data_IF_411756509074
#
_entry.id   IF_411756509074
#
_cell.length_a   1.000
_cell.length_b   1.000
_cell.length_c   1.000
_cell.angle_alpha   90.00
_cell.angle_beta   90.00
_cell.angle_gamma   90.00
#
_symmetry.space_group_name_H-M   'P 1'
#
loop_
_entity.id
_entity.type
_entity.pdbx_description
1 polymer ?
#
# COMPACT_ATOMS: atom_id res chain seq x y z
N UNK A 1 -2.88 -12.71 -18.65
CA UNK A 1 -3.71 -12.60 -17.65
C UNK A 1 -2.94 -12.87 -16.34
N UNK A 2 -1.81 -13.54 -16.29
CA UNK A 2 -1.10 -13.68 -15.06
C UNK A 2 -0.48 -12.70 -14.56
N UNK A 3 0.30 -11.75 -15.66
CA UNK A 3 0.21 -10.69 -14.82
C UNK A 3 -0.48 -9.56 -13.83
N UNK A 4 -1.84 -9.44 -14.27
CA UNK A 4 -2.63 -9.13 -13.49
C UNK A 4 -3.26 -9.78 -12.63
N UNK A 5 -3.21 -11.33 -12.24
CA UNK A 5 -3.68 -12.02 -11.38
C UNK A 5 -2.37 -11.77 -10.22
N UNK A 6 -1.29 -11.67 -10.52
CA UNK A 6 -0.25 -11.73 -10.01
C UNK A 6 -0.01 -10.44 -9.32
N UNK A 7 0.05 -9.23 -10.14
CA UNK A 7 0.09 -7.67 -9.29
C UNK A 7 -1.49 -7.52 -8.57
N UNK A 8 -2.63 -8.33 -8.89
CA UNK A 8 -3.43 -7.91 -7.81
C UNK A 8 -3.76 -8.83 -6.67
N UNK A 9 -2.82 -9.83 -6.63
CA UNK A 9 -3.00 -10.54 -5.26
C UNK A 9 -1.67 -9.57 -4.60
N UNK A 10 -0.42 -9.58 -4.94
CA UNK A 10 0.63 -9.39 -4.57
C UNK A 10 0.32 -7.76 -4.37
N UNK A 11 -0.31 -6.99 -4.66
CA UNK A 11 -0.75 -5.07 -4.07
C UNK A 11 -2.08 -5.46 -3.10
N UNK A 12 -2.77 -6.80 -3.16
CA UNK A 12 -3.89 -7.57 -2.06
C UNK A 12 -3.19 -7.75 -0.95
N UNK A 13 -2.12 -7.78 -0.85
CA UNK A 13 -1.24 -8.92 0.30
C UNK A 13 -0.07 -7.13 0.73
N UNK A 14 0.26 -6.53 0.35
CA UNK A 14 1.13 -5.34 0.62
C UNK A 14 -0.05 -4.72 1.31
N UNK A 15 -0.77 -3.91 0.59
CA UNK A 15 -2.30 -3.31 1.47
C UNK A 15 -2.67 -3.89 2.74
N UNK A 16 -3.21 -5.39 2.75
CA UNK A 16 -3.89 -5.44 3.74
C UNK A 16 -2.91 -5.53 4.64
N UNK A 17 -1.70 -6.41 4.73
CA UNK A 17 -0.84 -6.09 5.68
C UNK A 17 -0.05 -4.81 6.34
N UNK A 18 0.32 -3.91 5.54
CA UNK A 18 1.12 -2.42 5.69
C UNK A 18 -0.36 -1.71 5.66
N UNK A 19 -1.58 -1.42 5.40
CA UNK A 19 -2.60 -0.83 5.83
C UNK A 19 -3.44 -1.30 7.27
N UNK A 20 -3.20 -2.67 7.57
CA UNK A 20 -3.52 -3.70 8.37
C UNK A 20 -2.83 -2.97 9.68
N UNK A 21 -1.19 -2.92 9.77
CA UNK A 21 -0.48 -2.34 10.74
C UNK A 21 -1.11 -1.09 10.87
N UNK A 22 -1.06 -0.17 10.43
CA UNK A 22 -1.53 1.44 10.41
C UNK A 22 -2.97 1.55 11.01
N UNK A 23 -4.08 0.66 10.88
CA UNK A 23 -5.15 0.45 11.49
C UNK A 23 -5.09 0.04 13.38
N UNK A 24 -4.34 -0.90 13.07
CA UNK A 24 -3.63 -1.75 14.08
C UNK A 24 -2.86 -0.57 15.27
N UNK A 25 -2.54 0.24 14.52
CA UNK A 25 -2.02 1.05 15.96
C UNK A 25 -2.51 2.71 15.86
N UNK A 26 -3.78 2.71 15.01
CA UNK A 26 -4.49 4.75 15.13
C UNK A 26 -5.55 4.35 15.45
N UNK A 27 -6.43 3.00 15.11
CA UNK A 27 -7.77 3.13 15.96
C UNK A 27 -7.79 2.50 17.28
N UNK A 28 -9.02 3.41 17.82
CA UNK A 28 -8.95 3.04 18.91
C UNK A 28 -10.11 1.68 19.37
N UNK A 29 -8.91 1.13 20.71
CA UNK A 29 -9.34 0.22 21.49
C UNK A 29 -8.60 -1.76 20.80
N UNK A 30 -8.10 -1.11 19.48
CA UNK A 30 -6.94 -1.97 18.67
C UNK A 30 -5.94 -3.04 20.42
N UNK A 31 -5.52 -3.40 19.87
CA UNK A 31 -4.67 -4.27 20.93
C UNK A 31 -3.47 -3.47 20.51
N UNK A 32 -3.08 -2.63 19.39
CA UNK A 32 -1.81 -2.51 18.77
C UNK A 32 -1.31 -0.65 19.21
N UNK A 33 -2.67 -0.44 19.55
CA UNK A 33 -3.19 1.29 19.40
C UNK A 33 -1.82 1.91 20.44
N UNK A 34 -1.11 3.04 19.89
CA UNK A 34 -0.45 3.40 20.22
C UNK A 34 1.70 3.19 20.27
N UNK A 35 1.24 1.26 19.51
CA UNK A 35 2.52 0.61 19.59
C UNK A 35 3.26 1.62 18.56
N UNK A 36 3.41 3.09 18.25
CA UNK A 36 4.22 3.68 17.66
C UNK A 36 5.05 3.92 16.24
N UNK A 37 5.66 4.47 15.63
CA UNK A 37 5.57 4.43 14.30
C UNK A 37 7.06 3.48 13.58
N UNK A 38 7.60 2.82 14.36
CA UNK A 38 9.04 2.02 14.39
C UNK A 38 7.98 0.52 13.87
N UNK A 39 7.07 0.09 14.92
CA UNK A 39 5.82 -1.05 14.34
C UNK A 39 5.01 -0.59 12.47
N UNK A 40 4.99 0.20 12.24
CA UNK A 40 4.35 0.79 11.14
C UNK A 40 5.14 0.72 10.17
N UNK A 41 6.76 0.93 10.15
CA UNK A 41 7.64 0.86 9.16
C UNK A 41 8.20 -0.47 8.74
N UNK A 42 8.53 -1.21 9.68
CA UNK A 42 8.64 -2.49 10.29
C UNK A 42 7.56 -3.46 9.17
N UNK A 43 6.85 -3.31 9.41
CA UNK A 43 5.58 -4.03 9.01
C UNK A 43 5.21 -4.17 7.74
N UNK A 44 5.34 -3.03 7.40
CA UNK A 44 5.27 -2.24 5.80
C UNK A 44 6.16 -2.70 4.68
N UNK A 45 7.69 -3.08 5.01
CA UNK A 45 8.48 -3.74 4.81
C UNK A 45 8.47 -4.88 4.52
N UNK A 46 7.76 -5.48 5.69
CA UNK A 46 7.63 -7.18 5.55
C UNK A 46 6.67 -7.24 4.26
N UNK A 47 5.57 -6.76 4.63
CA UNK A 47 4.70 -6.32 3.94
C UNK A 47 5.00 -6.61 2.48
N UNK A 48 5.58 -5.70 2.26
CA UNK A 48 6.39 -5.66 0.81
C UNK A 48 7.19 -6.95 0.29
N UNK A 49 8.25 -7.53 1.12
CA UNK A 49 8.68 -8.74 1.40
C UNK A 49 7.97 -9.95 0.39
N UNK A 50 7.15 -9.95 1.73
CA UNK A 50 5.91 -11.33 1.46
C UNK A 50 5.19 -11.19 0.11
N UNK A 51 4.59 -9.58 -0.21
CA UNK A 51 4.04 -9.65 -1.62
C UNK A 51 5.02 -10.24 -2.58
N UNK A 52 6.59 -9.39 -2.57
CA UNK A 52 7.37 -9.84 -3.75
C UNK A 52 7.68 -11.40 -3.68
N UNK A 53 7.28 -11.94 -2.47
CA UNK A 53 7.90 -13.65 -2.70
C UNK A 53 6.43 -14.11 -3.20
N UNK A 54 5.78 -13.79 -2.60
CA UNK A 54 4.24 -14.53 -3.18
C UNK A 54 4.06 -14.38 -4.86
N UNK A 55 4.38 -12.99 -5.41
CA UNK A 55 4.32 -13.03 -7.29
C UNK A 55 5.62 -12.71 -7.69
N UNK A 56 6.65 -12.49 -7.19
CA UNK A 56 7.61 -12.46 -8.32
C UNK A 56 8.13 -13.02 -9.28
N UNK A 57 7.77 -14.58 -8.95
CA UNK A 57 8.12 -15.13 -9.84
C UNK A 57 7.58 -15.63 -11.22
N UNK A 58 5.96 -14.72 -11.40
CA UNK A 58 4.79 -14.52 -11.95
C UNK A 58 4.85 -13.05 -12.89
N UNK A 59 5.08 -12.10 -12.50
CA UNK A 59 4.98 -10.91 -12.67
C UNK A 59 6.16 -10.16 -12.55
N UNK A 60 7.27 -10.79 -12.00
CA UNK A 60 8.53 -9.79 -10.90
C UNK A 60 7.90 -8.83 -10.41
N UNK A 61 6.68 -8.73 -9.44
CA UNK A 61 6.34 -8.57 -8.35
C UNK A 61 6.44 -6.72 -8.74
N UNK A 62 6.08 -5.92 -9.53
CA UNK A 62 5.87 -4.70 -9.74
C UNK A 62 5.38 -3.90 -8.45
N UNK A 63 4.01 -4.53 -8.34
CA UNK A 63 3.14 -4.08 -7.29
C UNK A 63 2.97 -2.36 -6.79
N UNK A 64 3.06 -1.70 -7.67
CA UNK A 64 3.83 -0.55 -7.50
C UNK A 64 3.83 0.10 -9.45
N UNK A 65 2.69 1.02 -9.83
CA UNK A 65 2.87 1.77 -10.93
C UNK A 65 3.94 2.42 -10.94
N UNK A 66 4.81 3.03 -9.79
CA UNK A 66 6.02 3.84 -10.13
C UNK A 66 7.24 3.18 -10.51
N UNK A 67 7.06 1.73 -10.01
CA UNK A 67 8.46 1.09 -10.67
C UNK A 67 7.77 0.42 -12.13
N UNK A 68 6.85 -0.04 -12.40
CA UNK A 68 6.10 -0.34 -13.44
C UNK A 68 6.47 0.76 -14.74
N UNK A 69 6.04 1.71 -14.51
CA UNK A 69 6.51 3.36 -15.43
C UNK A 69 8.32 2.70 -15.31
N UNK A 70 8.48 3.15 -14.59
CA UNK A 70 10.32 3.31 -14.34
C UNK A 70 10.82 2.45 -15.07
N UNK A 71 10.46 0.64 -15.36
CA UNK A 71 10.96 -0.33 -15.79
C UNK A 71 10.72 -0.44 -17.34
N UNK A 72 9.31 0.11 -17.74
CA UNK A 72 9.06 0.81 -18.75
C UNK A 72 9.59 1.88 -19.69
N UNK A 73 10.17 2.90 -18.59
CA UNK A 73 11.47 3.83 -18.99
C UNK A 73 12.30 3.71 -19.71
N UNK A 74 13.17 2.16 -19.14
CA UNK A 74 14.11 1.71 -19.74
C UNK A 74 14.02 0.60 -20.83
N UNK A 75 12.49 0.62 -20.78
CA UNK A 75 12.58 -0.67 -22.10
C UNK A 75 12.35 -1.69 -21.37
N UNK A 76 12.47 -2.13 -20.10
CA UNK A 76 12.59 -4.01 -19.54
C UNK A 76 11.28 -4.10 -19.64
N UNK A 77 9.92 -3.31 -19.79
CA UNK A 77 8.19 -3.42 -19.66
C UNK A 77 7.84 -3.40 -21.14
N UNK A 78 7.55 -3.54 -21.90
CA UNK A 78 6.76 -3.46 -22.68
C UNK A 78 5.27 -2.15 -22.33
N UNK A 79 5.27 -0.78 -23.21
CA UNK A 79 4.21 0.44 -22.90
C UNK A 79 2.90 -0.59 -22.64
N UNK A 80 2.73 -1.75 -23.74
CA UNK A 80 1.25 -2.36 -24.01
C UNK A 80 1.00 -2.76 -22.44
N UNK A 81 1.68 -3.46 -21.85
CA UNK A 81 1.35 -4.38 -20.54
C UNK A 81 1.42 -3.33 -19.76
N UNK A 82 1.85 -2.03 -19.51
CA UNK A 82 1.82 -0.69 -18.05
C UNK A 82 0.53 -1.24 -17.94
N UNK A 83 -0.84 -0.89 -18.75
CA UNK A 83 -2.15 -0.38 -18.01
C UNK A 83 -2.76 -1.90 -17.46
N UNK A 84 -2.00 -3.05 -17.85
CA UNK A 84 -2.45 -4.25 -17.12
C UNK A 84 -2.06 -4.22 -15.65
N UNK A 85 -0.34 -4.08 -15.67
CA UNK A 85 0.35 -3.68 -14.57
C UNK A 85 -0.53 -2.85 -13.30
N UNK A 86 -1.10 -1.91 -13.71
CA UNK A 86 -1.36 -0.66 -13.35
C UNK A 86 -2.75 -0.91 -12.74
N UNK A 87 -3.85 -1.34 -13.93
CA UNK A 87 -4.83 -2.10 -13.31
C UNK A 87 -5.19 -3.18 -12.04
N UNK A 88 -4.54 -3.57 -12.46
CA UNK A 88 -4.67 -4.95 -11.39
C UNK A 88 -3.86 -4.62 -9.91
N UNK A 89 -2.60 -3.59 -9.87
CA UNK A 89 -2.32 -3.41 -8.39
C UNK A 89 -3.03 -2.02 -8.04
N UNK A 90 -4.41 -1.57 -9.04
CA UNK A 90 -5.18 -0.44 -8.48
C UNK A 90 -6.25 -1.45 -7.88
N UNK A 91 -6.81 -2.35 -8.63
CA UNK A 91 -7.73 -3.28 -7.99
C UNK A 91 -7.45 -4.37 -6.72
N UNK A 92 -5.71 -4.68 -6.46
CA UNK A 92 -5.47 -4.90 -5.34
C UNK A 92 -5.69 -4.61 -4.22
N UNK A 93 -5.29 -3.18 -4.76
CA UNK A 93 -5.14 -2.47 -3.39
C UNK A 93 -6.68 -2.14 -2.91
N UNK A 94 -6.98 -1.82 -3.59
CA UNK A 94 -8.85 -1.54 -3.33
C UNK A 94 -8.76 -2.79 -2.47
N UNK A 95 -8.86 -3.50 -3.04
CA UNK A 95 -9.71 -4.71 -1.93
C UNK A 95 -8.89 -5.13 -0.92
N UNK A 96 -7.37 -4.99 -0.95
CA UNK A 96 -6.71 -4.68 0.46
C UNK A 96 -7.29 -3.80 1.32
N UNK A 97 -7.74 -2.49 0.97
CA UNK A 97 -7.93 -2.60 1.77
C UNK A 97 -9.44 -2.00 2.23
N UNK A 98 -10.65 -2.92 1.22
CA UNK A 98 -11.86 -2.56 2.17
C UNK A 98 -11.28 -3.90 2.67
N UNK A 99 -10.97 -5.35 2.82
CA UNK A 99 -10.75 -6.28 3.72
C UNK A 99 -10.05 -5.78 5.07
N UNK A 100 -9.06 -4.71 4.90
CA UNK A 100 -8.45 -4.01 6.41
C UNK A 100 -9.57 -3.50 6.91
N UNK A 101 -10.99 -2.36 6.44
CA UNK A 101 -11.99 -2.03 6.97
C UNK A 101 -12.40 -2.96 7.14
N UNK A 102 -12.81 -4.24 6.62
CA UNK A 102 -13.61 -5.07 7.40
C UNK A 102 -13.27 -5.52 8.53
N UNK A 103 -11.76 -6.21 8.60
CA UNK A 103 -11.23 -6.43 9.48
C UNK A 103 -10.93 -5.96 11.02
N UNK A 104 -11.55 -4.23 10.75
CA UNK A 104 -11.30 -3.70 12.24
C UNK A 104 -12.39 -2.77 12.53
N UNK A 105 -13.71 -3.74 11.82
CA UNK A 105 -15.22 -3.24 11.51
C UNK A 105 -15.75 -2.46 12.78
N UNK A 106 -15.47 -3.27 14.34
CA UNK A 106 -15.68 -2.41 14.96
C UNK A 106 -15.33 -0.98 15.54
N UNK A 107 -14.18 -1.07 15.45
CA UNK A 107 -13.02 0.31 15.95
C UNK A 107 -13.28 1.29 15.53
N UNK A 108 -13.88 1.46 13.81
CA UNK A 108 -14.67 2.43 13.16
C UNK A 108 -15.35 3.62 14.07
N UNK A 109 -15.84 2.77 14.86
CA UNK A 109 -17.35 3.75 15.31
C UNK A 109 -16.28 4.04 16.65
N UNK A 110 -15.42 3.14 17.15
CA UNK A 110 -14.85 4.03 18.48
C UNK A 110 -13.96 4.98 17.86
N UNK A 111 -12.90 5.34 16.59
CA UNK A 111 -12.33 6.05 16.84
C UNK A 111 -12.94 6.88 16.23
N UNK A 112 -12.91 8.20 16.82
CA UNK A 112 -13.36 10.13 16.52
C UNK A 112 -12.88 10.36 15.33
N UNK A 113 -11.48 10.77 15.74
CA UNK A 113 -10.80 11.47 14.63
C UNK A 113 -11.04 11.15 12.97
N UNK A 114 -11.40 11.79 12.37
CA UNK A 114 -11.48 11.24 10.84
C UNK A 114 -9.43 10.96 10.51
N UNK A 115 -9.24 11.84 10.61
CA UNK A 115 -7.12 12.05 10.18
C UNK A 115 -6.84 11.09 10.58
N UNK A 116 -7.56 10.06 11.56
CA UNK A 116 -6.40 8.99 12.28
C UNK A 116 -7.35 7.37 11.04
N UNK A 117 -8.26 7.70 10.67
CA UNK A 117 -9.28 6.77 9.72
C UNK A 117 -8.77 7.43 8.47
N UNK A 118 -8.86 8.18 7.60
CA UNK A 118 -8.18 8.35 6.46
C UNK A 118 -6.86 8.27 6.53
N UNK A 119 -5.76 7.97 7.70
CA UNK A 119 -4.42 7.91 7.68
C UNK A 119 -4.34 6.41 7.77
N UNK A 120 -5.11 5.56 7.87
CA UNK A 120 -5.13 4.16 7.62
C UNK A 120 -4.86 3.60 6.40
N UNK A 121 -5.33 4.39 5.22
CA UNK A 121 -5.43 4.40 3.89
C UNK A 121 -5.05 4.86 2.66
N UNK A 122 -4.43 6.19 3.18
CA UNK A 122 -3.43 6.84 2.35
C UNK A 122 -2.44 8.03 3.40
N UNK A 123 -1.84 8.39 2.85
CA UNK A 123 -0.71 9.23 3.18
C UNK A 123 -1.35 10.97 3.61
N UNK A 124 -0.75 11.63 4.57
CA UNK A 124 -0.88 13.03 4.29
C UNK A 124 -0.08 13.61 4.80
N UNK A 125 0.37 15.01 4.65
CA UNK A 125 1.60 15.50 4.77
C UNK A 125 1.50 15.93 6.28
N UNK A 126 2.70 16.32 7.30
CA UNK A 126 2.74 16.32 8.31
C UNK A 126 2.43 18.14 8.32
N UNK A 127 3.40 18.74 8.19
CA UNK A 127 3.07 20.04 7.89
C UNK A 127 3.28 20.26 5.70
N UNK A 128 1.72 20.84 5.41
CA UNK A 128 1.98 21.35 3.82
C UNK A 128 2.51 22.35 3.38
N UNK A 129 3.42 22.08 2.40
CA UNK A 129 3.86 22.69 1.71
C UNK A 129 4.13 21.51 0.41
N UNK A 130 3.37 22.10 -0.40
CA UNK A 130 3.38 20.96 -1.76
C UNK A 130 4.37 21.48 -2.92
N UNK A 131 5.50 21.88 -2.69
CA UNK A 131 6.97 21.90 -3.15
C UNK A 131 7.79 21.24 -2.67
N UNK A 132 8.25 20.83 -1.54
CA UNK A 132 8.53 20.36 -0.37
C UNK A 132 7.87 19.29 -0.33
N UNK A 133 6.64 19.10 -0.09
CA UNK A 133 6.19 17.42 0.00
C UNK A 133 6.09 16.94 -1.71
N UNK A 134 6.12 17.34 -2.45
CA UNK A 134 6.45 16.47 -3.80
C UNK A 134 8.41 16.32 -4.17
N UNK A 135 9.14 17.33 -3.45
CA UNK A 135 10.26 16.91 -3.56
C UNK A 135 10.40 15.71 -2.32
N UNK A 136 9.59 15.53 -1.60
CA UNK A 136 10.07 14.09 -0.15
C UNK A 136 9.91 12.98 -0.98
N UNK A 137 8.67 13.10 -1.69
CA UNK A 137 7.99 11.76 -2.25
C UNK A 137 8.80 11.60 -3.77
N UNK A 138 9.46 12.61 -3.98
CA UNK A 138 10.35 12.27 -5.81
C UNK A 138 11.82 11.74 -4.93
N UNK A 139 12.40 12.10 -3.55
CA UNK A 139 13.66 11.88 -3.14
C UNK A 139 13.29 10.09 -3.03
N UNK A 140 12.12 9.99 -2.42
CA UNK A 140 11.91 8.33 -1.26
C UNK A 140 11.71 7.54 -2.57
N UNK A 141 11.14 7.84 -3.39
CA UNK A 141 10.64 6.75 -5.12
C UNK A 141 11.56 6.71 -5.49
#
# INVERSE_FOLDING_TARGET
>A
MEIFIAEFIGTLILILLGDGVVAGVLLKNSKAENSGWIVITLAWGLAVAIAVYAVGRISGAHINPAVTLGLASIGAVPLAQVPIYIIGQMLGAFVGAVLVWVHYLPHWKETEDPALKLGVFSTGPAIRNTAANFIAEFIGT
#
